data_IF_575693983969
#
_entry.id   IF_575693983969
#
_cell.length_a   1.000
_cell.length_b   1.000
_cell.length_c   1.000
_cell.angle_alpha   90.00
_cell.angle_beta   90.00
_cell.angle_gamma   90.00
#
_symmetry.space_group_name_H-M   'P 1'
#
loop_
_entity.id
_entity.type
_entity.pdbx_description
1 polymer ?
#
# COMPACT_ATOMS: atom_id res chain seq x y z
N UNK A 1 4.12 -16.66 12.48
CA UNK A 1 4.46 -15.39 11.76
C UNK A 1 3.20 -14.68 12.36
N UNK A 2 3.04 -13.73 12.30
CA UNK A 2 2.01 -12.83 12.24
C UNK A 2 1.86 -12.30 10.80
N UNK A 3 0.12 -12.68 10.81
CA UNK A 3 0.05 -11.74 9.34
C UNK A 3 0.26 -10.01 9.32
N UNK A 4 1.49 -9.84 8.72
CA UNK A 4 1.98 -8.36 8.90
C UNK A 4 0.36 -7.64 8.16
N UNK A 5 -0.39 -8.04 7.27
CA UNK A 5 -1.80 -7.39 6.40
C UNK A 5 -2.69 -6.90 7.62
N UNK A 6 -2.64 -8.25 8.70
CA UNK A 6 -3.94 -8.18 9.98
C UNK A 6 -3.19 -7.09 10.57
N UNK A 7 -1.61 -7.07 11.12
CA UNK A 7 -1.19 -6.48 12.69
C UNK A 7 -1.46 -4.83 11.69
N UNK A 8 -1.33 -4.05 10.60
CA UNK A 8 -1.39 -2.79 9.66
C UNK A 8 -3.16 -2.55 10.09
N UNK A 9 -4.03 -3.89 9.57
CA UNK A 9 -5.08 -3.40 9.95
C UNK A 9 -5.80 -2.98 10.92
N UNK A 10 -5.46 -4.06 12.51
CA UNK A 10 -5.63 -3.65 13.44
C UNK A 10 -5.20 -2.35 14.14
N UNK A 11 -3.70 -2.17 13.87
CA UNK A 11 -3.13 -0.76 14.28
C UNK A 11 -3.73 0.36 14.04
N UNK A 12 -4.45 0.72 12.43
CA UNK A 12 -4.60 1.69 11.90
C UNK A 12 -6.34 1.35 12.45
N UNK A 13 -6.96 0.53 12.14
CA UNK A 13 -8.54 1.01 13.14
C UNK A 13 -8.47 1.54 14.51
N UNK A 14 -7.56 1.25 15.77
CA UNK A 14 -7.48 2.15 16.64
C UNK A 14 -6.79 3.41 16.30
N UNK A 15 -6.67 4.06 15.66
CA UNK A 15 -5.72 5.08 14.88
C UNK A 15 -6.73 6.32 14.59
N UNK A 16 -7.33 7.27 14.84
CA UNK A 16 -8.25 8.41 14.49
C UNK A 16 -6.97 9.13 12.97
N UNK A 17 -6.10 9.09 13.22
CA UNK A 17 -5.49 9.93 11.98
C UNK A 17 -5.16 8.88 10.79
N UNK A 18 -5.50 7.55 10.76
CA UNK A 18 -4.99 6.51 9.51
C UNK A 18 -6.73 6.63 9.21
N UNK A 19 -6.85 7.22 8.45
CA UNK A 19 -8.56 7.43 7.30
C UNK A 19 -9.13 6.27 6.74
N UNK A 20 -7.88 5.51 6.04
CA UNK A 20 -7.65 4.32 5.33
C UNK A 20 -6.40 3.66 5.15
N UNK A 21 -6.82 2.50 4.74
CA UNK A 21 -5.98 1.27 4.48
C UNK A 21 -5.77 0.45 3.29
N UNK A 22 -5.69 0.44 2.22
CA UNK A 22 -5.50 -0.38 0.76
C UNK A 22 -4.15 -0.92 0.45
N UNK A 23 -4.90 -2.19 0.52
CA UNK A 23 -3.73 -3.28 0.25
C UNK A 23 -4.06 -3.46 -1.60
N UNK A 24 -2.78 -3.08 -1.96
CA UNK A 24 -2.58 -2.76 -3.98
C UNK A 24 -1.39 -3.96 -4.48
N UNK A 25 -1.85 -4.21 -5.35
CA UNK A 25 -0.72 -5.46 -6.37
C UNK A 25 -0.64 -6.51 -6.14
N UNK A 26 0.50 -7.13 -6.13
CA UNK A 26 0.16 -8.84 -6.46
C UNK A 26 -0.50 -9.45 -5.40
N UNK A 27 -0.47 -8.84 -4.02
CA UNK A 27 -1.29 -9.67 -2.16
C UNK A 27 -2.47 -9.43 -2.74
N UNK A 28 -3.36 -8.13 -3.32
CA UNK A 28 -4.39 -7.90 -3.28
C UNK A 28 -5.11 -8.74 -4.42
N UNK A 29 -4.53 -9.65 -5.33
CA UNK A 29 -5.09 -10.35 -6.51
C UNK A 29 -5.28 -11.73 -5.91
N UNK A 30 -6.69 -11.96 -6.43
CA UNK A 30 -7.07 -13.40 -6.42
C UNK A 30 -6.99 -14.32 -7.32
N UNK A 31 -6.55 -13.85 -8.66
CA UNK A 31 -6.48 -14.56 -9.47
C UNK A 31 -4.99 -15.11 -10.24
N UNK A 32 -4.87 -14.18 -9.19
CA UNK A 32 -2.66 -14.76 -9.88
C UNK A 32 -1.93 -14.29 -8.36
N UNK A 33 -2.13 -15.03 -7.15
CA UNK A 33 -1.65 -14.79 -5.84
C UNK A 33 -0.63 -14.65 -5.91
N UNK A 34 0.58 -13.54 -5.14
CA UNK A 34 1.85 -13.48 -4.61
C UNK A 34 2.54 -14.66 -4.45
N UNK A 35 3.43 -14.55 -4.37
CA UNK A 35 4.46 -16.07 -3.76
C UNK A 35 4.58 -15.35 -2.71
N UNK A 36 5.62 -16.10 -1.85
CA UNK A 36 6.20 -16.35 -0.13
C UNK A 36 6.99 -14.99 -0.42
N UNK A 37 7.89 -14.79 -1.19
CA UNK A 37 9.10 -13.58 -1.53
C UNK A 37 8.21 -12.02 -1.88
N UNK A 38 7.26 -12.09 -2.40
CA UNK A 38 6.78 -10.75 -3.08
C UNK A 38 6.96 -10.07 -1.94
N UNK A 39 6.46 -8.54 -2.44
CA UNK A 39 6.41 -7.45 -1.22
C UNK A 39 5.04 -6.64 -0.98
N UNK A 40 5.04 -6.50 -0.08
CA UNK A 40 3.41 -5.78 0.55
C UNK A 40 2.88 -4.49 -0.13
N UNK A 41 2.20 -3.72 -0.67
CA UNK A 41 2.30 -2.46 -1.39
C UNK A 41 0.81 -2.09 -0.20
N UNK A 42 0.99 -0.89 0.61
CA UNK A 42 0.16 -0.27 1.22
C UNK A 42 0.07 0.72 1.42
N UNK A 43 -1.55 1.37 0.62
CA UNK A 43 -1.59 3.01 0.67
C UNK A 43 -2.28 2.91 1.96
N UNK A 44 -1.64 4.05 2.50
CA UNK A 44 -2.09 4.43 4.13
C UNK A 44 -2.46 6.28 3.84
N UNK A 45 -3.94 6.21 3.91
CA UNK A 45 -4.66 7.36 3.66
C UNK A 45 -4.37 8.44 5.23
N UNK A 46 -3.46 9.01 5.61
CA UNK A 46 -3.47 9.52 7.24
C UNK A 46 -3.43 10.93 7.29
N UNK A 47 -3.86 12.13 8.06
CA UNK A 47 -3.98 13.20 8.07
C UNK A 47 -2.65 13.88 7.76
N UNK A 48 -1.85 13.74 8.65
CA UNK A 48 -0.40 14.30 8.39
C UNK A 48 1.21 13.17 8.11
N UNK A 49 1.19 13.11 6.57
CA UNK A 49 1.87 12.41 5.61
C UNK A 49 3.70 12.63 6.52
N UNK A 50 3.82 13.61 6.54
CA UNK A 50 5.19 14.19 7.04
C UNK A 50 5.74 13.57 8.32
N UNK A 51 5.13 13.32 9.15
CA UNK A 51 4.76 13.08 10.90
C UNK A 51 5.02 11.80 10.36
N UNK A 52 4.64 10.86 9.81
CA UNK A 52 4.79 9.18 9.43
C UNK A 52 5.71 9.40 8.83
N UNK A 53 6.70 10.06 8.18
CA UNK A 53 7.88 10.47 7.34
C UNK A 53 8.78 10.59 8.05
N UNK A 54 8.85 11.70 9.40
CA UNK A 54 9.77 12.19 10.39
C UNK A 54 10.09 11.10 11.42
N UNK A 55 8.98 10.02 11.64
CA UNK A 55 9.08 9.65 12.98
C UNK A 55 9.26 8.02 12.42
N UNK A 56 10.00 7.06 12.45
CA UNK A 56 9.53 5.68 11.92
C UNK A 56 9.07 5.03 12.94
N UNK A 57 9.01 5.52 14.05
CA UNK A 57 8.61 4.16 15.55
C UNK A 57 7.19 3.77 14.98
N UNK A 58 6.41 4.24 14.67
CA UNK A 58 5.18 3.71 14.79
C UNK A 58 5.26 1.98 13.89
N UNK A 59 6.36 1.95 12.97
CA UNK A 59 6.46 0.54 12.47
C UNK A 59 7.34 -0.53 13.13
N UNK A 60 7.58 -0.22 14.66
CA UNK A 60 7.86 -1.07 15.51
C UNK A 60 6.26 -1.73 15.90
N UNK A 61 4.98 -1.36 15.57
CA UNK A 61 3.96 -1.81 15.49
C UNK A 61 3.59 -3.35 15.16
N UNK A 62 4.25 -3.41 13.95
CA UNK A 62 3.93 -4.11 13.00
C UNK A 62 5.82 -5.45 13.28
N UNK A 63 6.37 -5.57 13.39
CA UNK A 63 7.51 -6.18 13.77
C UNK A 63 8.86 -5.07 14.32
N UNK A 64 10.24 -6.25 13.71
CA UNK A 64 11.00 -5.60 14.24
C UNK A 64 11.83 -4.63 13.13
N UNK A 65 12.07 -3.67 12.62
CA UNK A 65 12.60 -2.85 11.19
C UNK A 65 13.97 -2.85 10.97
N UNK A 66 14.31 -3.94 10.54
CA UNK A 66 15.73 -4.27 9.73
C UNK A 66 16.53 -3.07 9.25
N UNK A 67 15.61 -2.69 8.13
CA UNK A 67 16.12 -1.54 7.21
C UNK A 67 14.79 -1.06 7.04
N UNK A 68 15.33 0.42 6.78
CA UNK A 68 13.55 1.76 6.29
C UNK A 68 14.53 2.49 5.67
N UNK A 69 13.87 3.04 4.81
CA UNK A 69 13.92 4.48 4.23
C UNK A 69 13.01 5.01 3.43
N UNK A 70 13.05 6.59 3.15
CA UNK A 70 11.84 7.13 2.24
C UNK A 70 12.49 7.30 0.88
N UNK A 71 11.72 7.14 -0.37
CA UNK A 71 11.85 7.69 -1.99
C UNK A 71 10.48 8.29 -1.76
N UNK A 72 10.30 9.06 -3.05
CA UNK A 72 9.37 9.88 -3.63
C UNK A 72 8.52 8.30 -4.36
N UNK A 73 7.20 7.88 -3.91
CA UNK A 73 6.53 7.04 -4.53
C UNK A 73 6.41 7.20 -6.16
N UNK A 74 6.25 5.86 -6.99
CA UNK A 74 6.61 5.71 -8.16
C UNK A 74 5.94 7.01 -9.08
N UNK A 75 4.26 6.50 -8.54
CA UNK A 75 3.32 7.49 -8.90
C UNK A 75 3.19 8.79 -7.92
N UNK A 76 2.53 9.24 -8.82
CA UNK A 76 1.80 11.07 -7.75
C UNK A 76 2.71 11.94 -6.76
N UNK A 77 4.29 10.96 -6.77
CA UNK A 77 5.28 12.12 -6.30
C UNK A 77 4.65 12.14 -4.91
N UNK A 78 3.95 11.21 -4.14
CA UNK A 78 3.64 11.54 -2.50
C UNK A 78 4.57 10.98 -2.28
N UNK A 79 5.12 10.22 -0.66
CA UNK A 79 6.39 9.82 -0.25
C UNK A 79 6.29 7.93 0.32
N UNK A 80 7.04 7.43 -0.29
CA UNK A 80 6.66 5.88 0.13
C UNK A 80 8.02 5.82 0.87
N UNK A 81 7.24 5.00 2.21
CA UNK A 81 8.04 4.24 3.15
C UNK A 81 8.56 2.63 2.39
N UNK A 82 9.60 1.98 2.41
CA UNK A 82 10.31 1.44 2.46
C UNK A 82 10.30 0.00 3.87
N UNK A 83 10.20 -0.91 4.00
CA UNK A 83 10.65 -1.49 5.60
C UNK A 83 11.03 -2.81 5.18
N UNK A 84 12.25 -3.30 5.14
CA UNK A 84 12.31 -4.61 5.31
C UNK A 84 12.22 -5.24 7.21
N UNK A 85 11.49 -6.20 7.46
CA UNK A 85 11.26 -6.42 8.84
C UNK A 85 12.40 -7.90 9.27
N UNK A 86 12.48 -8.26 10.36
CA UNK A 86 13.41 -9.45 10.67
C UNK A 86 12.53 -10.78 10.63
N UNK A 87 11.48 -10.80 10.19
CA UNK A 87 10.73 -12.26 10.19
C UNK A 87 10.72 -12.22 8.00
N UNK A 88 11.18 -11.02 7.76
CA UNK A 88 11.46 -11.31 6.40
C UNK A 88 10.90 -10.62 5.31
N UNK A 89 9.88 -9.95 6.06
CA UNK A 89 8.65 -9.39 5.55
C UNK A 89 9.18 -7.84 4.90
N UNK A 90 8.73 -7.84 3.72
CA UNK A 90 8.78 -6.56 2.67
C UNK A 90 7.60 -5.79 2.98
N UNK A 91 8.13 -4.03 2.56
CA UNK A 91 6.44 -3.56 3.10
C UNK A 91 7.05 -2.15 2.12
N UNK A 92 5.99 -1.64 1.42
CA UNK A 92 6.14 -0.25 0.74
C UNK A 92 4.75 0.30 1.61
N UNK A 93 5.05 0.96 2.35
CA UNK A 93 3.97 2.08 2.51
C UNK A 93 3.97 3.35 1.78
N UNK A 94 2.77 3.42 0.74
CA UNK A 94 2.56 4.93 0.54
C UNK A 94 1.84 5.58 1.36
N UNK A 95 2.09 6.92 1.83
CA UNK A 95 1.81 8.27 2.99
C UNK A 95 1.25 9.03 2.41
N UNK A 96 -0.44 8.93 1.73
CA UNK A 96 -0.87 9.68 1.16
C UNK A 96 -2.00 11.29 2.18
N UNK A 97 -1.83 12.53 1.65
CA UNK A 97 -2.79 12.99 2.57
C UNK A 97 -3.95 12.91 2.29
N UNK A 98 -4.96 12.32 3.65
CA UNK A 98 -6.46 11.79 3.47
C UNK A 98 -7.40 13.24 3.12
N UNK A 99 -6.89 14.28 3.03
CA UNK A 99 -7.77 15.02 2.74
C UNK A 99 -7.89 15.69 1.17
N UNK A 100 -7.08 15.41 0.47
CA UNK A 100 -6.78 14.82 -1.29
C UNK A 100 -7.18 13.83 -1.65
N UNK A 101 -6.92 12.88 -1.08
CA UNK A 101 -7.23 11.39 -1.27
C UNK A 101 -8.16 11.10 -2.42
N UNK A 102 -9.82 11.58 -2.08
CA UNK A 102 -10.83 11.23 -2.74
C UNK A 102 -10.98 12.11 -3.89
N UNK A 103 -10.22 13.87 -3.87
CA UNK A 103 -10.21 14.53 -5.03
C UNK A 103 -8.71 13.47 -6.06
N UNK A 104 -8.20 12.96 -5.85
CA UNK A 104 -6.87 12.48 -6.39
C UNK A 104 -7.33 11.19 -6.94
N UNK A 105 -8.07 10.41 -6.21
CA UNK A 105 -8.93 8.88 -7.00
C UNK A 105 -9.85 9.55 -8.11
N UNK A 106 -10.65 10.23 -7.62
CA UNK A 106 -11.76 10.80 -8.43
C UNK A 106 -11.27 11.59 -9.88
N UNK A 107 -10.06 11.97 -9.82
CA UNK A 107 -9.53 12.99 -11.10
C UNK A 107 -9.00 11.41 -11.92
N UNK A 108 -9.81 11.58 -13.18
CA UNK A 108 -9.48 10.88 -14.41
C UNK A 108 -8.34 11.22 -15.05
N UNK A 109 -7.83 12.31 -14.87
CA UNK A 109 -6.41 12.58 -15.33
C UNK A 109 -5.41 11.87 -15.05
N UNK A 110 -5.86 11.61 -13.48
CA UNK A 110 -4.43 10.99 -12.64
C UNK A 110 -4.75 9.43 -13.36
N UNK A 111 -4.35 8.75 -14.14
CA UNK A 111 -3.78 7.77 -15.08
C UNK A 111 -3.24 6.65 -14.28
N UNK A 112 -2.06 7.29 -13.92
CA UNK A 112 -1.63 6.64 -13.30
C UNK A 112 -1.77 5.90 -11.82
N UNK A 113 -2.06 6.78 -11.16
CA UNK A 113 -2.98 6.49 -9.94
C UNK A 113 -4.24 5.58 -9.95
N UNK A 114 -4.85 5.57 -11.10
CA UNK A 114 -5.89 4.37 -11.77
C UNK A 114 -5.21 3.20 -12.08
N UNK A 115 -3.69 3.16 -12.68
CA UNK A 115 -2.93 2.26 -13.50
C UNK A 115 -2.83 1.12 -11.92
N UNK A 116 -2.67 1.79 -10.81
CA UNK A 116 -1.98 1.44 -9.66
C UNK A 116 -3.07 0.51 -8.99
N UNK A 117 -4.49 0.77 -9.21
CA UNK A 117 -5.65 0.07 -8.66
C UNK A 117 -6.01 -0.50 -9.78
N UNK A 118 -5.86 -0.34 -11.31
CA UNK A 118 -6.02 -1.24 -11.92
C UNK A 118 -5.90 -2.99 -11.95
N UNK A 119 -4.21 -3.04 -11.20
CA UNK A 119 -3.82 -3.91 -10.98
C UNK A 119 -4.43 -4.88 -9.76
N UNK A 120 -5.86 -4.68 -9.76
CA UNK A 120 -5.57 -5.17 -7.69
C UNK A 120 -5.75 -4.26 -6.31
N UNK A 121 -6.60 -4.51 -5.71
CA UNK A 121 -6.63 -3.42 -4.48
C UNK A 121 -7.26 -4.58 -3.60
N UNK A 122 -7.10 -4.12 -2.41
CA UNK A 122 -8.51 -4.60 -1.29
C UNK A 122 -8.36 -3.63 -0.06
N UNK A 123 -9.41 -3.16 0.24
CA UNK A 123 -9.68 -1.98 1.01
C UNK A 123 -9.76 -2.82 2.62
N UNK A 124 -8.67 -2.28 3.39
CA UNK A 124 -8.57 -2.94 4.87
C UNK A 124 -9.21 -1.95 5.92
N UNK A 125 -9.08 -0.52 5.76
CA UNK A 125 -9.73 -0.25 6.84
C UNK A 125 -10.42 1.12 5.69
N UNK A 126 -11.85 1.69 6.33
CA UNK A 126 -12.37 2.70 5.44
C UNK A 126 -13.12 3.62 6.43
N UNK A 127 -12.14 3.99 6.81
CA UNK A 127 -13.13 5.93 8.06
C UNK A 127 -13.73 6.75 7.31
N UNK A 128 -13.66 6.52 5.54
CA UNK A 128 -13.75 8.22 4.81
C UNK A 128 -14.98 7.50 3.53
N UNK A 129 -15.08 6.66 3.37
CA UNK A 129 -16.15 5.91 2.41
C UNK A 129 -14.85 5.69 0.86
N UNK A 130 -13.64 5.30 1.17
CA UNK A 130 -12.79 5.49 -0.38
C UNK A 130 -13.93 4.56 -0.94
N UNK A 131 -13.75 3.22 -0.79
CA UNK A 131 -14.56 1.90 -1.27
C UNK A 131 -15.53 2.38 -2.57
N UNK A 132 -16.31 3.43 -2.34
CA UNK A 132 -17.41 4.02 -3.04
C UNK A 132 -16.99 4.79 -4.21
N UNK A 133 -15.55 5.22 -4.48
CA UNK A 133 -15.15 6.09 -5.16
C UNK A 133 -14.01 5.16 -5.60
N UNK A 134 -13.31 4.60 -5.31
CA UNK A 134 -12.22 3.52 -6.17
C UNK A 134 -13.04 2.86 -7.28
N UNK A 135 -12.03 2.92 -8.54
CA UNK A 135 -12.75 2.11 -9.48
C UNK A 135 -12.72 1.04 -9.47
N UNK A 136 -13.91 0.30 -10.16
CA UNK A 136 -14.13 -0.80 -9.94
C UNK A 136 -12.75 -1.91 -10.73
N UNK A 137 -11.81 -2.78 -10.31
CA UNK A 137 -11.28 -3.74 -10.37
C UNK A 137 -11.45 -4.50 -11.84
N UNK A 138 -11.09 -3.94 -13.19
CA UNK A 138 -11.34 -4.14 -14.65
C UNK A 138 -10.18 -5.16 -15.15
N UNK A 139 -9.00 -5.17 -14.54
CA UNK A 139 -7.84 -5.79 -15.14
C UNK A 139 -7.16 -7.07 -14.90
N UNK A 140 -7.62 -7.92 -15.84
CA UNK A 140 -6.66 -9.03 -15.79
C UNK A 140 -5.26 -9.01 -16.64
N UNK A 141 -4.68 -8.73 -15.06
CA UNK A 141 -3.07 -8.59 -15.66
C UNK A 141 -2.43 -9.36 -17.13
N UNK A 142 -1.62 -8.19 -17.57
CA UNK A 142 -0.91 -8.74 -18.77
C UNK A 142 0.25 -9.81 -18.04
N UNK A 143 0.20 -11.15 -18.46
CA UNK A 143 1.16 -11.92 -17.83
C UNK A 143 2.58 -11.63 -18.50
N UNK A 144 3.00 -11.06 -17.50
CA UNK A 144 4.64 -10.83 -17.76
C UNK A 144 5.20 -11.90 -17.59
N UNK A 145 5.70 -12.29 -19.04
CA UNK A 145 6.78 -13.37 -18.68
C UNK A 145 7.92 -13.74 -17.70
N UNK A 146 7.97 -14.23 -16.97
CA UNK A 146 8.93 -14.58 -15.83
C UNK A 146 10.40 -14.46 -16.84
N UNK A 147 11.68 -13.60 -16.34
CA UNK A 147 12.50 -13.71 -17.34
C UNK A 147 13.07 -15.41 -17.66
N UNK A 148 13.62 -15.56 -18.79
CA UNK A 148 13.75 -17.24 -18.70
C UNK A 148 15.11 -17.60 -17.49
N UNK A 149 14.73 -18.79 -17.05
CA UNK A 149 16.06 -19.41 -16.49
C UNK A 149 17.02 -20.09 -17.25
N UNK A 150 17.66 -18.92 -18.37
CA UNK A 150 18.98 -18.69 -19.22
C UNK A 150 20.18 -18.83 -17.88
N UNK A 151 20.66 -19.80 -17.06
CA UNK A 151 22.11 -19.64 -16.22
C UNK A 151 23.09 -20.97 -17.33
#
# INVERSE_FOLDING_TARGET
MSDLVTAVTAWAERREDVRAVILVGSRARVDTPADAWSDTDLVLLVDDPPSYAADPRWLEAFGRPLLTFLEPTAVGGAIERRVLYEDGSDVDFALIPAGDALGVVRDERAVEVRAVFARGYRVLVDKMGVSATLPAVTGRPARVALPGQEE
#
